data_IF_964839372978
#
_entry.id   IF_964839372978
#
_cell.length_a   1.000
_cell.length_b   1.000
_cell.length_c   1.000
_cell.angle_alpha   90.00
_cell.angle_beta   90.00
_cell.angle_gamma   90.00
#
_symmetry.space_group_name_H-M   'P 1'
#
loop_
_entity.id
_entity.type
_entity.pdbx_description
1 polymer ?
#
# COMPACT_ATOMS: atom_id res chain seq x y z
N UNK A 1 15.05 -10.10 16.30
CA UNK A 1 13.88 -10.07 14.90
C UNK A 1 14.10 -8.83 14.60
N UNK A 2 14.38 -8.51 12.69
CA UNK A 2 14.51 -7.82 11.73
C UNK A 2 12.96 -7.18 11.87
N UNK A 3 12.91 -5.23 11.63
CA UNK A 3 11.38 -4.70 11.71
C UNK A 3 11.97 -4.08 10.06
N UNK A 4 10.39 -4.63 9.65
CA UNK A 4 9.91 -3.77 7.98
C UNK A 4 8.93 -2.77 8.28
N UNK A 5 8.99 -1.75 7.58
CA UNK A 5 8.34 -1.05 7.74
C UNK A 5 7.62 -0.25 5.87
N UNK A 6 6.69 -0.69 5.72
CA UNK A 6 6.58 -0.68 3.59
C UNK A 6 5.04 0.27 3.56
N UNK A 7 5.26 1.05 2.49
CA UNK A 7 3.96 1.35 2.44
C UNK A 7 3.50 1.25 1.07
N UNK A 8 2.25 1.50 0.60
CA UNK A 8 1.45 1.79 -0.76
C UNK A 8 0.60 3.01 -0.59
N UNK A 9 0.35 3.46 -1.81
CA UNK A 9 -0.17 4.92 -1.85
C UNK A 9 -1.72 4.45 -2.95
N UNK A 10 -2.98 4.79 -2.15
CA UNK A 10 -3.88 4.14 -3.07
C UNK A 10 -4.29 5.24 -4.44
N UNK A 11 -3.59 5.32 -5.12
CA UNK A 11 -3.31 6.02 -6.28
C UNK A 11 -4.26 5.49 -7.39
N UNK A 12 -4.58 4.49 -7.50
CA UNK A 12 -5.76 3.84 -8.68
C UNK A 12 -6.06 2.94 -8.32
N UNK A 13 -7.44 2.92 -9.22
CA UNK A 13 -8.90 1.69 -9.52
C UNK A 13 -8.40 0.39 -8.71
N UNK A 14 -6.98 0.08 -9.39
CA UNK A 14 -6.70 -1.38 -8.76
C UNK A 14 -5.14 -1.15 -9.04
N UNK A 15 -4.21 -2.11 -8.11
CA UNK A 15 -3.27 -2.16 -8.25
C UNK A 15 -2.53 -3.45 -9.60
N UNK A 16 -1.46 -2.49 -9.92
CA UNK A 16 -0.90 -3.50 -11.30
C UNK A 16 -0.16 -3.95 -10.91
N UNK A 17 0.20 -5.28 -11.98
CA UNK A 17 1.11 -6.13 -11.68
C UNK A 17 2.94 -5.63 -11.49
N UNK A 18 2.97 -4.66 -11.79
CA UNK A 18 4.28 -4.04 -11.51
C UNK A 18 4.28 -3.85 -9.83
N UNK A 19 3.08 -3.60 -9.43
CA UNK A 19 3.32 -3.31 -7.83
C UNK A 19 3.31 -4.47 -7.51
N UNK A 20 2.62 -5.50 -7.53
CA UNK A 20 2.58 -6.75 -7.19
C UNK A 20 4.09 -7.31 -7.28
N UNK A 21 4.65 -7.59 -8.61
CA UNK A 21 5.79 -8.29 -8.79
C UNK A 21 7.11 -7.37 -8.06
N UNK A 22 7.16 -5.80 -7.61
CA UNK A 22 8.25 -4.75 -7.16
C UNK A 22 7.78 -5.03 -5.59
N UNK A 23 6.68 -5.27 -5.00
CA UNK A 23 6.78 -5.13 -3.45
C UNK A 23 5.56 -5.70 -3.30
N UNK A 24 4.05 -6.27 -3.53
CA UNK A 24 3.18 -6.71 -2.35
C UNK A 24 4.04 -8.21 -2.06
N UNK A 25 3.84 -8.95 -3.48
CA UNK A 25 4.73 -10.14 -3.39
C UNK A 25 6.54 -10.54 -1.96
N UNK A 26 7.01 -9.71 -2.37
CA UNK A 26 7.93 -9.31 -1.47
C UNK A 26 7.79 -9.30 -0.05
N UNK A 27 6.45 -8.60 0.47
CA UNK A 27 5.81 -8.40 1.16
C UNK A 27 5.25 -9.52 2.33
N UNK A 28 4.68 -10.63 1.08
CA UNK A 28 4.45 -12.01 1.64
C UNK A 28 5.26 -12.57 2.37
N UNK A 29 6.37 -12.67 1.81
CA UNK A 29 8.07 -13.55 1.84
C UNK A 29 8.27 -12.87 3.31
N UNK A 30 8.33 -11.08 3.46
CA UNK A 30 8.74 -10.97 4.80
C UNK A 30 8.10 -10.94 5.81
N UNK A 31 7.05 -11.48 5.54
CA UNK A 31 5.45 -11.71 7.37
C UNK A 31 6.71 -12.98 7.58
N UNK A 32 7.51 -13.95 7.31
CA UNK A 32 8.17 -15.26 7.67
C UNK A 32 9.09 -14.68 8.55
N UNK A 33 10.03 -13.85 8.28
CA UNK A 33 10.68 -13.37 8.67
C UNK A 33 11.47 -12.41 9.81
N UNK A 34 10.25 -11.22 9.39
CA UNK A 34 10.59 -10.19 9.87
C UNK A 34 9.11 -9.62 10.58
N UNK A 35 9.71 -8.50 12.12
CA UNK A 35 8.17 -7.60 11.96
C UNK A 35 7.68 -6.52 11.02
N UNK A 36 6.56 -6.93 10.50
CA UNK A 36 6.17 -6.73 9.39
C UNK A 36 5.04 -5.59 9.43
N UNK A 37 5.45 -4.36 8.99
CA UNK A 37 4.49 -3.03 9.47
C UNK A 37 3.99 -2.92 7.42
N UNK A 38 2.96 -2.85 7.64
CA UNK A 38 2.47 -2.34 6.20
C UNK A 38 1.50 -1.26 6.48
N UNK A 39 1.72 -0.83 5.38
CA UNK A 39 0.10 0.67 5.31
C UNK A 39 -0.35 1.21 4.32
N UNK A 40 -1.65 1.42 4.50
CA UNK A 40 -1.81 2.34 3.21
C UNK A 40 -1.81 3.55 3.74
N UNK A 41 -0.72 4.39 2.61
CA UNK A 41 -0.31 5.22 3.20
C UNK A 41 -1.79 7.03 2.13
N UNK A 42 -2.29 7.07 3.03
CA UNK A 42 -3.14 7.80 1.97
C UNK A 42 -3.51 9.25 2.38
N UNK A 43 -2.48 9.87 3.74
CA UNK A 43 -1.72 10.51 3.88
C UNK A 43 -1.08 11.17 2.35
N UNK A 44 0.07 10.16 1.68
CA UNK A 44 0.98 10.54 1.07
C UNK A 44 0.37 11.13 0.07
N UNK A 45 -0.91 10.51 -0.46
CA UNK A 45 -1.49 10.99 -1.71
C UNK A 45 -2.15 11.89 -1.72
N UNK A 46 -2.41 12.84 -0.66
CA UNK A 46 -2.80 14.27 -0.61
C UNK A 46 -1.84 14.94 -0.68
N UNK A 47 -0.63 14.79 -0.93
CA UNK A 47 0.42 15.63 -1.57
C UNK A 47 0.17 16.17 -3.01
N UNK A 48 -1.00 15.62 -3.64
CA UNK A 48 -1.59 15.92 -4.55
C UNK A 48 -2.99 16.32 -4.86
N UNK A 49 -3.73 17.31 -6.07
CA UNK A 49 -5.21 17.10 -5.62
C UNK A 49 -5.99 15.23 -6.25
N UNK A 50 -7.01 15.36 -4.99
CA UNK A 50 -7.15 14.18 -4.81
C UNK A 50 -8.85 14.30 -4.82
N UNK A 51 -9.99 13.60 -5.19
CA UNK A 51 -11.32 13.89 -5.13
C UNK A 51 -11.33 12.86 -3.81
N UNK A 52 -12.06 13.77 -2.70
CA UNK A 52 -12.38 13.02 -1.44
C UNK A 52 -12.97 11.46 -1.31
N UNK A 53 -14.52 11.31 -1.79
CA UNK A 53 -15.04 10.06 -1.61
C UNK A 53 -13.76 9.11 -2.84
N UNK A 54 -13.42 9.16 -3.65
CA UNK A 54 -12.39 8.43 -4.40
C UNK A 54 -11.32 8.21 -3.89
N UNK A 55 -10.61 8.76 -2.85
CA UNK A 55 -9.72 8.53 -2.10
C UNK A 55 -10.32 7.39 -1.03
N UNK A 56 -11.39 7.94 -0.74
CA UNK A 56 -11.77 7.09 0.97
C UNK A 56 -11.85 5.89 0.13
N UNK A 57 -12.63 5.62 -1.03
CA UNK A 57 -12.95 4.68 -2.03
C UNK A 57 -11.33 3.70 -1.73
N UNK A 58 -10.52 4.34 -2.80
CA UNK A 58 -9.54 3.63 -3.23
C UNK A 58 -8.45 3.10 -1.87
N UNK A 59 -8.61 4.14 -0.71
CA UNK A 59 -7.89 3.26 0.47
C UNK A 59 -8.47 2.06 1.48
N UNK A 60 -9.94 2.09 1.08
CA UNK A 60 -10.32 0.93 1.49
C UNK A 60 -10.24 -0.12 0.53
N UNK A 61 -9.54 0.12 -0.53
CA UNK A 61 -9.59 -1.41 -1.63
C UNK A 61 -8.26 -1.89 -1.50
N UNK A 62 -7.48 -0.82 -1.14
CA UNK A 62 -6.00 -0.73 -1.00
C UNK A 62 -5.32 -1.82 0.07
N UNK A 63 -6.82 -2.02 1.11
CA UNK A 63 -6.71 -2.92 1.85
C UNK A 63 -7.12 -3.89 2.02
N UNK A 64 -8.01 -4.25 1.39
CA UNK A 64 -8.58 -5.47 1.43
C UNK A 64 -8.56 -6.77 0.84
#
# INVERSE_FOLDING_TARGET
MKRVLSGIQPTADSFHLGNYLGAVKQWVELQKDHDAFYCVVDLHALTVETEPALLRRRTLVAAA
#
